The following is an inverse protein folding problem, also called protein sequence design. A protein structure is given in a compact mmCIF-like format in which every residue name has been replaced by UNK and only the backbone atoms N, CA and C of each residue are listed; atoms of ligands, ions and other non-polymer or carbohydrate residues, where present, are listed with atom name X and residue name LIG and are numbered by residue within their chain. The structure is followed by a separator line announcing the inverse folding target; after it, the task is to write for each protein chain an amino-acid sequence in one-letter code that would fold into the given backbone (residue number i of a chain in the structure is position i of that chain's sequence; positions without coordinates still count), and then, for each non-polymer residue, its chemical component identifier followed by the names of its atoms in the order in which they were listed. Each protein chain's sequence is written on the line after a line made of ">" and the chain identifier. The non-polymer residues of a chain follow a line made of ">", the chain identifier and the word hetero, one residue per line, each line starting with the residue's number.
data_IF_935228819146
#
_entry.id   IF_935228819146
#
_cell.length_a   1.000
_cell.length_b   1.000
_cell.length_c   1.000
_cell.angle_alpha   90.00
_cell.angle_beta   90.00
_cell.angle_gamma   90.00
#
_symmetry.space_group_name_H-M   'P 1'
#
loop_
_entity.id
_entity.type
_entity.pdbx_description
1 polymer ?
#
# COMPACT_ATOMS: atom_id res chain seq x y z
N UNK A 1 -9.78 8.10 8.04
CA UNK A 1 -8.49 8.07 8.74
C UNK A 1 -7.60 7.29 7.98
N UNK A 2 -7.22 6.08 7.12
CA UNK A 2 -6.39 5.52 6.45
C UNK A 2 -5.38 6.54 5.39
N UNK A 3 -6.19 7.31 4.65
CA UNK A 3 -6.41 8.13 3.85
C UNK A 3 -5.00 9.54 4.61
N UNK A 4 -5.36 9.77 6.01
CA UNK A 4 -4.70 11.02 7.03
C UNK A 4 -3.53 10.17 7.17
N UNK A 5 -3.57 8.80 7.94
CA UNK A 5 -2.61 8.39 8.35
C UNK A 5 -1.31 7.84 7.26
N UNK A 6 -1.53 8.05 5.78
CA UNK A 6 -0.80 7.93 4.56
C UNK A 6 -0.07 9.48 4.42
N UNK A 7 -0.96 10.29 4.85
CA UNK A 7 -0.44 11.73 4.79
C UNK A 7 0.57 11.74 5.73
N UNK A 8 0.53 11.61 6.79
CA UNK A 8 1.25 11.65 7.86
C UNK A 8 2.56 10.53 8.19
N UNK A 9 2.00 9.50 7.18
CA UNK A 9 3.69 8.91 6.69
C UNK A 9 4.47 9.36 5.72
N UNK A 10 3.99 10.72 5.29
CA UNK A 10 4.53 11.39 3.83
C UNK A 10 4.36 10.77 2.37
N UNK A 11 3.27 9.53 2.44
CA UNK A 11 3.00 9.06 1.19
C UNK A 11 1.51 9.69 0.78
N UNK A 12 1.71 11.12 0.34
CA UNK A 12 0.67 11.53 -0.02
C UNK A 12 -0.05 11.04 -1.35
N UNK A 13 0.90 10.67 -2.02
CA UNK A 13 0.24 9.44 -3.43
C UNK A 13 -0.96 8.85 -3.19
N UNK A 14 -1.35 8.51 -1.75
CA UNK A 14 -2.32 7.91 -1.10
C UNK A 14 -3.33 8.20 -0.03
N UNK A 15 -3.33 9.99 -0.29
CA UNK A 15 -4.21 10.30 0.99
C UNK A 15 -5.43 11.06 -0.03
N UNK A 16 -5.43 12.28 0.46
CA UNK A 16 -6.56 13.23 0.18
C UNK A 16 -6.84 13.15 -1.74
N UNK A 17 -5.61 13.03 -2.26
CA UNK A 17 -5.92 12.97 -3.81
C UNK A 17 -6.73 11.92 -4.69
N UNK A 18 -6.81 10.61 -3.82
CA UNK A 18 -7.86 10.00 -3.74
C UNK A 18 -9.01 9.93 -3.85
N UNK A 19 -9.51 10.92 -3.15
CA UNK A 19 -11.04 10.93 -2.74
C UNK A 19 -12.00 11.22 -4.36
N UNK A 20 -11.36 11.80 -4.78
CA UNK A 20 -12.61 12.28 -5.88
C UNK A 20 -12.32 11.06 -6.78
N UNK A 21 -11.29 10.08 -7.00
CA UNK A 21 -11.28 8.74 -7.88
C UNK A 21 -12.69 7.82 -7.27
N UNK A 22 -12.30 7.98 -5.88
CA UNK A 22 -13.04 6.69 -4.88
C UNK A 22 -14.74 7.50 -5.08
N UNK A 23 -14.98 8.42 -5.48
CA UNK A 23 -16.37 9.50 -5.35
C UNK A 23 -16.85 8.99 -7.30
N UNK A 24 -15.90 9.02 -8.15
CA UNK A 24 -16.49 8.88 -9.19
C UNK A 24 -16.71 7.16 -9.46
N UNK A 25 -15.73 6.16 -8.75
CA UNK A 25 -15.73 4.88 -8.34
C UNK A 25 -17.30 4.65 -7.69
N UNK A 26 -17.67 5.17 -7.08
CA UNK A 26 -19.09 4.94 -6.37
C UNK A 26 -19.86 5.46 -7.45
N UNK A 27 -20.29 6.36 -8.10
CA UNK A 27 -21.06 6.91 -9.53
C UNK A 27 -21.27 6.40 -10.52
N UNK A 28 -19.73 5.49 -10.73
CA UNK A 28 -20.09 4.23 -11.90
C UNK A 28 -20.35 2.89 -11.31
N UNK A 29 -20.41 2.90 -9.99
CA UNK A 29 -21.11 1.98 -8.98
C UNK A 29 -19.72 0.96 -9.38
N UNK A 30 -18.43 1.17 -9.51
CA UNK A 30 -17.65 0.35 -9.15
C UNK A 30 -17.34 -0.23 -7.84
N UNK A 31 -17.27 0.94 -6.66
CA UNK A 31 -16.94 1.24 -5.52
C UNK A 31 -18.35 0.54 -4.52
N UNK A 32 -18.82 0.07 -4.08
CA UNK A 32 -19.94 -0.02 -3.00
C UNK A 32 -19.72 0.73 -1.59
N UNK A 33 -20.28 2.04 -1.02
CA UNK A 33 -19.09 2.20 0.43
C UNK A 33 -20.20 1.55 1.47
N UNK A 34 -21.03 0.98 1.23
CA UNK A 34 -22.19 0.22 2.38
C UNK A 34 -21.96 -1.03 2.31
N UNK A 35 -20.41 -1.64 0.91
CA UNK A 35 -20.14 -3.31 1.75
C UNK A 35 -19.45 -3.49 2.80
N UNK A 36 -20.02 -4.83 3.37
CA UNK A 36 -19.37 -5.81 4.42
C UNK A 36 -18.37 -6.38 3.85
N UNK A 37 -17.01 -6.65 4.22
CA UNK A 37 -16.64 -7.89 3.96
C UNK A 37 -17.33 -9.43 4.38
N UNK A 38 -17.14 -10.40 3.44
CA UNK A 38 -17.21 -11.67 3.82
C UNK A 38 -16.22 -13.02 3.76
N UNK A 39 -16.39 -13.49 4.31
CA UNK A 39 -15.33 -14.41 4.82
C UNK A 39 -16.21 -15.71 4.15
N UNK A 40 -15.73 -16.13 2.76
CA UNK A 40 -16.01 -17.46 1.70
C UNK A 40 -15.27 -18.76 2.49
N UNK A 41 -14.30 -18.31 2.74
CA UNK A 41 -13.78 -20.21 3.65
C UNK A 41 -12.89 -19.67 4.97
N UNK A 42 -13.02 -20.55 6.28
CA UNK A 42 -12.09 -19.86 6.92
C UNK A 42 -11.42 -21.43 7.56
N UNK A 43 -10.03 -21.39 8.12
CA UNK A 43 -9.27 -22.68 8.40
C UNK A 43 -9.30 -22.21 9.86
N UNK A 44 -8.12 -22.99 10.90
CA UNK A 44 -7.30 -22.49 12.39
C UNK A 44 -6.18 -21.40 11.56
N UNK A 45 -5.65 -21.47 10.36
CA UNK A 45 -4.39 -20.31 9.65
C UNK A 45 -4.93 -19.83 8.82
N UNK A 46 -6.30 -19.71 8.41
CA UNK A 46 -6.47 -19.38 6.83
C UNK A 46 -7.85 -18.46 7.11
N UNK A 47 -7.92 -17.40 5.98
CA UNK A 47 -9.18 -16.77 5.56
C UNK A 47 -9.46 -16.23 3.94
N UNK A 48 -10.52 -16.86 3.31
CA UNK A 48 -10.44 -16.04 2.12
C UNK A 48 -12.11 -15.34 2.47
N UNK A 49 -11.41 -14.21 1.66
CA UNK A 49 -12.46 -13.16 2.20
C UNK A 49 -13.01 -12.48 0.58
N UNK A 50 -14.43 -11.91 0.36
CA UNK A 50 -14.70 -11.52 -0.31
C UNK A 50 -15.08 -9.44 0.19
N UNK A 51 -14.01 -8.73 -0.65
CA UNK A 51 -14.42 -7.25 -0.29
C UNK A 51 -15.92 -6.75 -0.58
N UNK A 52 -16.36 -7.49 -1.65
CA UNK A 52 -18.00 -7.12 -1.63
C UNK A 52 -18.28 -6.09 -3.07
N UNK A 53 -16.59 -5.52 -3.51
CA UNK A 53 -16.67 -4.60 -3.77
C UNK A 53 -16.70 -2.97 -2.94
N UNK A 54 -16.39 -3.04 -1.81
CA UNK A 54 -16.31 -2.26 -0.92
C UNK A 54 -15.41 -1.48 -0.91
N UNK A 55 -14.85 -0.28 0.01
CA UNK A 55 -13.48 0.42 0.43
C UNK A 55 -12.43 -1.05 0.65
N UNK A 56 -11.15 -0.62 -0.17
CA UNK A 56 -10.70 -2.00 0.11
C UNK A 56 -9.67 -1.36 1.61
N UNK A 57 -9.89 -0.01 1.63
CA UNK A 57 -9.13 -0.05 3.25
C UNK A 57 -9.76 -0.88 4.21
N UNK A 58 -10.97 -0.39 4.26
CA UNK A 58 -11.71 -1.27 4.97
C UNK A 58 -12.00 -2.48 5.04
N UNK A 59 -12.09 -3.36 4.25
CA UNK A 59 -11.90 -4.74 3.76
C UNK A 59 -10.91 -5.18 4.39
N UNK A 60 -9.76 -4.42 3.89
CA UNK A 60 -7.75 -4.69 4.44
C UNK A 60 -7.62 -4.72 5.10
N UNK A 61 -8.02 -3.41 6.43
CA UNK A 61 -7.99 -3.16 7.95
C UNK A 61 -9.19 -4.62 8.77
N UNK A 62 -10.34 -4.84 8.54
CA UNK A 62 -11.41 -5.85 8.84
C UNK A 62 -10.23 -6.93 8.96
N UNK A 63 -9.61 -6.89 7.51
CA UNK A 63 -9.03 -8.81 7.24
C UNK A 63 -7.79 -8.76 8.34
N UNK A 64 -6.55 -7.68 8.18
CA UNK A 64 -5.52 -7.77 9.19
C UNK A 64 -5.66 -7.75 10.93
N UNK A 65 -6.73 -7.50 10.83
CA UNK A 65 -6.91 -7.32 12.78
C UNK A 65 -7.16 -9.50 12.81
N UNK A 66 -8.24 -9.72 12.26
CA UNK A 66 -8.86 -11.47 12.16
C UNK A 66 -7.64 -11.91 11.87
N UNK A 67 -6.46 -11.78 11.12
CA UNK A 67 -5.17 -12.35 10.72
C UNK A 67 -4.52 -11.91 12.48
N UNK A 68 -4.18 -11.47 12.45
CA UNK A 68 -3.43 -10.64 13.96
C UNK A 68 -4.14 -11.66 14.99
N UNK A 69 -5.40 -11.87 14.93
CA UNK A 69 -6.34 -12.81 15.93
C UNK A 69 -5.74 -14.21 15.80
N UNK A 70 -6.33 -14.74 14.61
CA UNK A 70 -5.96 -15.97 14.50
C UNK A 70 -4.28 -16.44 14.60
N UNK A 71 -3.22 -15.66 14.28
CA UNK A 71 -1.77 -15.49 14.68
C UNK A 71 -1.78 -16.01 16.10
N UNK A 72 -2.48 -15.22 17.04
CA UNK A 72 -2.33 -15.85 18.17
C UNK A 72 -2.45 -16.95 18.55
N UNK A 73 -3.48 -17.13 18.34
CA UNK A 73 -4.23 -19.18 18.39
C UNK A 73 -3.43 -19.71 17.71
N UNK A 74 -3.22 -19.89 16.12
CA UNK A 74 -2.39 -20.75 15.53
C UNK A 74 -0.95 -20.39 15.25
N UNK A 75 -0.40 -19.76 16.00
CA UNK A 75 1.02 -19.34 15.31
C UNK A 75 1.12 -18.36 14.10
N UNK A 76 0.13 -18.65 12.70
CA UNK A 76 0.39 -17.88 11.85
C UNK A 76 -1.15 -17.67 10.95
N UNK A 77 -1.36 -16.47 10.53
CA UNK A 77 -2.72 -16.05 9.46
C UNK A 77 -2.25 -15.76 8.15
N UNK A 78 -2.93 -16.68 7.08
CA UNK A 78 -2.51 -16.29 5.96
C UNK A 78 -3.90 -16.13 5.36
N UNK A 79 -4.11 -14.73 4.56
CA UNK A 79 -5.48 -14.58 4.00
C UNK A 79 -5.77 -14.14 2.48
N UNK A 80 -6.46 -14.47 1.70
CA UNK A 80 -6.54 -13.76 0.26
C UNK A 80 -8.00 -12.66 0.48
N UNK A 81 -7.85 -11.98 -0.43
CA UNK A 81 -8.92 -11.22 -0.79
C UNK A 81 -9.43 -10.77 -1.93
N UNK A 82 -10.54 -10.94 -2.23
CA UNK A 82 -10.76 -10.74 -3.59
C UNK A 82 -11.96 -9.67 -3.65
N UNK A 83 -12.30 -8.94 -4.98
CA UNK A 83 -13.57 -8.58 -5.08
C UNK A 83 -12.85 -7.31 -4.37
N UNK A 84 -11.55 -6.48 -4.24
CA UNK A 84 -10.92 -5.54 -3.27
C UNK A 84 -10.44 -4.33 -4.28
N UNK A 85 -11.04 -3.47 -4.04
CA UNK A 85 -10.76 -1.52 -4.78
C UNK A 85 -9.12 -1.51 -4.15
N UNK A 86 -8.95 0.07 -4.78
CA UNK A 86 -7.53 0.11 -4.25
C UNK A 86 -7.52 0.05 -2.15
N UNK A 87 -6.48 -0.35 -1.55
CA UNK A 87 -6.43 -0.37 -0.55
C UNK A 87 -5.27 0.94 0.32
N UNK A 88 -5.04 2.13 -0.35
CA UNK A 88 -4.11 2.64 -0.30
C UNK A 88 -2.31 2.20 0.08
N UNK A 89 -2.11 2.75 1.10
CA UNK A 89 -0.66 2.58 2.13
C UNK A 89 -0.42 1.17 2.32
N UNK A 90 0.44 0.13 1.92
CA UNK A 90 0.27 -1.07 2.54
C UNK A 90 0.68 -1.43 3.82
N UNK A 91 1.80 -0.32 4.36
CA UNK A 91 2.15 -0.20 5.39
C UNK A 91 1.65 -0.35 6.39
N UNK A 92 0.60 0.70 6.18
CA UNK A 92 -0.80 0.74 7.06
C UNK A 92 -1.26 -0.59 8.10
N UNK A 93 -1.34 -1.37 7.39
CA UNK A 93 -2.03 -2.89 7.75
C UNK A 93 -0.62 -3.30 8.53
N UNK A 94 0.70 -3.47 7.67
CA UNK A 94 2.07 -3.86 8.53
C UNK A 94 2.32 -3.37 9.75
N UNK A 95 2.09 -2.08 10.09
CA UNK A 95 1.82 -1.52 11.05
C UNK A 95 1.26 -1.74 11.86
N UNK A 96 -0.23 -2.07 11.86
CA UNK A 96 -0.93 -2.54 12.90
C UNK A 96 -0.79 -4.00 13.29
N UNK A 97 -0.39 -5.10 12.08
CA UNK A 97 0.30 -6.56 12.87
C UNK A 97 1.66 -6.00 13.69
N UNK A 98 2.94 -5.31 13.54
CA UNK A 98 3.96 -5.06 14.16
C UNK A 98 3.40 -4.48 15.72
N UNK A 99 2.67 -3.62 15.56
CA UNK A 99 1.81 -3.49 16.84
C UNK A 99 1.06 -4.12 17.91
N UNK A 100 0.61 -4.92 17.25
CA UNK A 100 -0.07 -6.50 17.79
C UNK A 100 1.45 -7.09 18.22
N UNK A 101 2.84 -6.97 17.90
CA UNK A 101 3.70 -8.51 18.23
C UNK A 101 3.80 -9.14 17.14
N UNK A 102 2.97 -8.85 15.99
CA UNK A 102 3.31 -10.22 15.04
C UNK A 102 4.26 -9.70 13.69
N UNK A 103 4.66 -10.55 12.81
CA UNK A 103 5.42 -10.30 11.62
C UNK A 103 4.58 -10.41 10.44
N UNK A 104 4.54 -9.30 9.64
CA UNK A 104 3.49 -9.40 8.70
C UNK A 104 4.29 -9.56 7.17
N UNK A 105 3.51 -9.96 6.25
CA UNK A 105 3.61 -9.52 4.67
C UNK A 105 2.64 -9.05 4.01
N UNK A 106 2.14 -8.10 3.53
CA UNK A 106 1.09 -7.33 2.86
C UNK A 106 1.47 -7.35 1.24
N UNK A 107 0.78 -7.98 0.37
CA UNK A 107 1.07 -7.63 -1.09
C UNK A 107 -0.50 -7.28 -1.79
N UNK A 108 -0.06 -6.63 -2.64
CA UNK A 108 -1.29 -6.47 -3.93
C UNK A 108 -0.67 -6.86 -5.37
N UNK A 109 -1.20 -7.63 -5.88
CA UNK A 109 -1.02 -8.27 -7.06
C UNK A 109 -2.11 -8.23 -8.39
N UNK A 110 -1.54 -7.80 -9.68
CA UNK A 110 -2.34 -7.86 -10.68
C UNK A 110 -1.20 -7.68 -11.99
N UNK A 111 -1.61 -9.02 -12.45
CA UNK A 111 -0.52 -9.22 -13.52
C UNK A 111 -1.56 -10.06 -14.53
N UNK A 112 -1.33 -9.99 -15.95
CA UNK A 112 -2.04 -10.27 -17.19
C UNK A 112 -1.98 -9.69 -18.63
N UNK A 113 -1.68 -9.78 -19.91
CA UNK A 113 -1.37 -8.75 -20.61
C UNK A 113 -2.22 -7.80 -21.13
N UNK A 114 -1.58 -6.80 -21.01
CA UNK A 114 -1.81 -5.46 -20.78
C UNK A 114 -3.02 -4.88 -19.68
N UNK A 115 -2.55 -5.70 -18.31
CA UNK A 115 -3.52 -5.72 -16.86
C UNK A 115 -2.81 -4.32 -16.02
N UNK A 116 -1.38 -3.50 -16.50
CA UNK A 116 -1.02 -2.40 -15.81
C UNK A 116 0.24 -1.97 -16.36
N UNK A 117 0.72 -1.13 -15.70
CA UNK A 117 1.74 -0.30 -16.08
C UNK A 117 2.93 -0.97 -16.36
N UNK A 118 3.14 -1.90 -15.82
CA UNK A 118 4.61 -2.47 -15.62
C UNK A 118 4.98 -3.76 -15.68
N UNK A 119 6.30 -3.41 -17.41
CA UNK A 119 6.41 -4.56 -18.09
C UNK A 119 7.19 -5.82 -17.34
N UNK A 120 7.10 -6.97 -17.86
CA UNK A 120 7.66 -8.05 -17.63
C UNK A 120 9.40 -7.85 -17.89
N UNK A 121 10.76 -8.35 -16.98
CA UNK A 121 11.78 -7.96 -17.52
C UNK A 121 11.94 -8.79 -18.92
N UNK A 122 12.62 -8.22 -19.87
CA UNK A 122 12.83 -7.86 -21.15
C UNK A 122 11.75 -8.31 -22.65
N UNK A 123 10.04 -7.58 -21.26
CA UNK A 123 9.06 -6.99 -22.48
C UNK A 123 9.07 -5.46 -22.78
N UNK A 124 7.94 -5.35 -23.77
CA UNK A 124 7.70 -4.00 -23.79
C UNK A 124 6.42 -3.38 -24.04
N UNK A 125 5.47 -4.41 -23.05
CA UNK A 125 4.14 -3.80 -23.07
C UNK A 125 4.06 -4.46 -21.74
N UNK A 126 3.43 -3.56 -20.93
CA UNK A 126 2.71 -3.46 -19.28
C UNK A 126 2.11 -4.77 -19.25
N UNK A 127 2.59 -5.25 -18.33
CA UNK A 127 1.53 -6.69 -17.82
C UNK A 127 1.47 -7.10 -16.41
N UNK A 128 2.24 -6.08 -15.66
CA UNK A 128 1.84 -5.93 -13.86
C UNK A 128 1.18 -4.65 -13.54
N UNK A 129 0.62 -4.55 -12.39
CA UNK A 129 0.58 -3.50 -11.69
C UNK A 129 1.90 -3.12 -10.84
N UNK A 130 1.39 -1.97 -10.35
CA UNK A 130 2.94 -1.51 -9.59
C UNK A 130 2.99 -2.97 -8.33
N UNK A 131 2.52 -3.44 -7.85
CA UNK A 131 2.18 -5.24 -7.04
C UNK A 131 3.00 -4.50 -6.15
N UNK A 132 2.94 -3.90 -5.09
CA UNK A 132 3.58 -3.56 -4.08
C UNK A 132 3.43 -4.71 -2.65
N UNK A 133 4.51 -4.80 -2.07
CA UNK A 133 5.03 -5.47 -0.71
C UNK A 133 5.27 -4.18 0.31
N UNK A 134 4.16 -4.58 1.71
CA UNK A 134 5.00 -4.22 2.99
C UNK A 134 5.08 -5.45 4.04
N UNK A 135 6.13 -5.27 4.71
CA UNK A 135 6.69 -6.14 5.50
C UNK A 135 6.51 -5.43 6.95
N UNK A 136 5.88 -5.68 8.06
CA UNK A 136 6.06 -5.17 8.94
C UNK A 136 6.74 -6.01 10.60
N UNK A 137 7.77 -5.41 11.46
CA UNK A 137 7.99 -6.14 12.20
C UNK A 137 8.12 -5.32 14.05
N UNK A 138 8.49 -6.05 14.45
CA UNK A 138 7.97 -5.23 15.89
C UNK A 138 8.44 -4.96 16.10
N UNK A 139 9.28 -3.90 17.43
CA UNK A 139 10.65 -3.22 17.66
C UNK A 139 10.40 -2.63 19.22
N UNK A 140 9.22 -3.10 19.23
CA UNK A 140 9.08 -2.43 20.93
C UNK A 140 8.94 -1.12 21.82
N UNK A 141 8.70 -0.29 20.37
CA UNK A 141 8.78 1.36 20.09
C UNK A 141 7.57 1.43 19.22
N UNK A 142 6.86 3.01 19.35
CA UNK A 142 5.91 3.32 18.29
C UNK A 142 6.47 3.63 16.99
N UNK A 143 7.71 3.19 16.95
CA UNK A 143 7.78 3.46 15.07
C UNK A 143 8.81 1.45 14.46
N UNK A 144 7.85 0.95 14.77
CA UNK A 144 7.91 -0.41 14.35
C UNK A 144 8.83 -0.35 12.74
N UNK A 145 9.79 -1.86 12.44
CA UNK A 145 10.23 -1.46 10.79
C UNK A 145 9.32 -1.86 10.50
N UNK A 146 9.56 -0.85 8.94
CA UNK A 146 8.14 -1.23 7.65
C UNK A 146 9.31 -0.92 6.71
N UNK A 147 9.03 -2.39 5.86
CA UNK A 147 8.81 -2.17 4.46
C UNK A 147 7.76 -1.66 3.50
N UNK A 148 7.52 -0.53 3.11
CA UNK A 148 6.11 -0.69 2.01
C UNK A 148 7.09 -0.02 0.72
N UNK A 149 7.06 -0.69 -0.85
CA UNK A 149 7.34 0.31 -1.66
C UNK A 149 6.44 -1.03 -3.04
N UNK A 150 6.74 -0.22 -3.87
CA UNK A 150 6.15 -0.82 -5.45
C UNK A 150 7.59 -1.85 -5.47
N UNK A 151 6.89 -2.67 -6.52
CA UNK A 151 7.95 -3.67 -7.27
C UNK A 151 8.48 -2.73 -8.41
N UNK A 152 7.49 -2.04 -9.03
CA UNK A 152 8.31 -0.53 -10.34
C UNK A 152 9.18 0.39 -9.68
N UNK A 153 10.46 0.54 -10.38
CA UNK A 153 11.38 1.26 -10.23
C UNK A 153 10.93 2.52 -9.52
N UNK A 154 9.66 3.61 -10.10
CA UNK A 154 9.40 4.54 -10.01
C UNK A 154 7.44 4.38 -9.54
N UNK A 155 7.07 5.28 -8.45
CA UNK A 155 5.77 5.69 -8.28
C UNK A 155 5.32 6.06 -9.81
N UNK A 156 4.31 6.15 -10.23
CA UNK A 156 3.03 6.74 -11.23
C UNK A 156 2.97 8.53 -10.51
N UNK A 157 3.38 8.76 -9.16
CA UNK A 157 2.98 10.17 -8.91
C UNK A 157 4.31 10.89 -9.21
N UNK A 158 5.06 10.30 -8.92
CA UNK A 158 6.60 11.03 -9.16
C UNK A 158 6.47 10.99 -10.21
N UNK A 159 6.06 10.60 -11.58
CA UNK A 159 6.25 10.65 -12.81
C UNK A 159 5.30 12.16 -12.97
N UNK A 160 4.22 12.11 -12.40
CA UNK A 160 3.40 13.03 -12.39
C UNK A 160 3.96 14.28 -12.10
N UNK A 161 5.01 14.13 -10.63
CA UNK A 161 5.40 15.15 -10.35
C UNK A 161 6.88 15.89 -11.06
N UNK A 162 6.90 15.12 -11.81
CA UNK A 162 8.75 15.48 -12.84
C UNK A 162 8.15 15.95 -14.20
N UNK A 163 6.97 15.47 -14.51
CA UNK A 163 6.14 16.02 -15.80
C UNK A 163 5.81 17.77 -15.22
N UNK A 164 5.15 17.93 -14.18
CA UNK A 164 4.72 18.94 -13.68
C UNK A 164 5.57 20.06 -13.56
N UNK A 165 6.84 19.93 -13.27
CA UNK A 165 8.33 20.39 -13.36
C UNK A 165 8.77 20.59 -14.34
N UNK A 166 8.31 20.24 -15.48
CA UNK A 166 8.77 20.03 -16.37
C UNK A 166 10.10 19.04 -16.88
N UNK A 167 10.52 18.50 -15.63
CA UNK A 167 12.08 17.60 -15.60
C UNK A 167 12.03 16.15 -16.06
N UNK A 168 13.48 15.59 -16.16
CA UNK A 168 13.41 14.27 -16.52
C UNK A 168 13.38 13.82 -15.48
N UNK A 169 13.08 12.38 -15.95
CA UNK A 169 13.06 11.17 -15.11
C UNK A 169 14.20 10.66 -15.13
N UNK A 170 14.87 9.90 -14.02
CA UNK A 170 16.06 9.46 -14.33
C UNK A 170 16.06 7.85 -14.70
N UNK A 171 17.18 7.69 -15.30
CA UNK A 171 17.22 6.88 -16.62
C UNK A 171 17.03 5.20 -15.67
N UNK A 172 16.43 4.18 -16.62
CA UNK A 172 15.74 3.48 -16.52
C UNK A 172 14.15 3.09 -15.34
N UNK A 173 13.50 4.20 -15.77
CA UNK A 173 12.06 4.16 -14.91
C UNK A 173 11.30 3.34 -15.93
N UNK A 174 11.05 4.15 -17.17
CA UNK A 174 10.26 3.81 -17.83
C UNK A 174 10.85 3.66 -19.18
N UNK A 175 10.14 2.40 -20.13
CA UNK A 175 9.74 2.67 -21.47
C UNK A 175 8.66 3.67 -22.21
N UNK A 176 8.83 3.85 -23.46
CA UNK A 176 8.10 4.66 -24.41
C UNK A 176 6.87 3.19 -25.07
N UNK A 177 6.08 4.06 -25.59
CA UNK A 177 5.08 2.79 -26.26
C UNK A 177 5.67 2.00 -27.81
N UNK A 178 7.28 2.66 -28.06
CA UNK A 178 8.02 1.53 -28.63
C UNK A 178 8.78 0.63 -28.14
N UNK A 179 9.04 0.37 -26.76
CA UNK A 179 9.38 -0.26 -25.85
C UNK A 179 11.03 0.05 -25.68
N UNK A 180 11.31 1.01 -26.25
CA UNK A 180 12.59 1.92 -25.79
C UNK A 180 12.58 2.74 -24.99
N UNK A 181 13.72 2.71 -24.30
CA UNK A 181 14.25 3.34 -22.65
C UNK A 181 13.67 5.11 -22.65
N UNK A 182 12.99 5.55 -22.08
CA UNK A 182 12.31 7.30 -21.99
C UNK A 182 13.44 7.77 -20.38
N UNK A 183 13.36 9.01 -20.47
CA UNK A 183 13.38 9.77 -19.29
C UNK A 183 12.25 10.68 -19.20
N UNK A 184 11.78 10.93 -20.73
CA UNK A 184 10.52 11.76 -20.82
C UNK A 184 9.12 11.26 -20.00
N UNK A 185 8.88 12.47 -19.27
CA UNK A 185 7.56 11.47 -18.26
C UNK A 185 6.66 11.90 -18.85
N UNK A 186 6.33 12.61 -20.38
CA UNK A 186 5.20 12.19 -21.35
C UNK A 186 5.10 10.90 -22.12
N UNK A 187 6.17 10.50 -22.21
CA UNK A 187 6.27 8.93 -22.98
C UNK A 187 5.55 7.76 -22.10
N UNK A 188 5.63 8.14 -20.52
CA UNK A 188 5.16 7.04 -20.13
C UNK A 188 3.33 7.47 -20.28
N UNK A 189 2.76 8.75 -20.42
CA UNK A 189 1.29 8.58 -20.64
C UNK A 189 1.06 8.71 -22.28
N UNK A 190 1.89 8.65 -23.46
CA UNK A 190 1.53 8.17 -24.53
C UNK A 190 1.65 6.91 -25.07
N UNK A 191 1.46 6.39 -24.06
CA UNK A 191 1.31 4.67 -23.81
C UNK A 191 2.73 3.83 -23.62
N UNK A 192 3.18 4.74 -22.79
CA UNK A 192 4.78 3.85 -22.37
C UNK A 192 4.41 2.87 -20.85
N UNK A 193 5.72 2.48 -20.78
CA UNK A 193 5.42 1.55 -19.40
C UNK A 193 6.59 1.57 -18.47
N UNK A 194 6.12 1.36 -16.96
CA UNK A 194 7.28 1.33 -15.86
C UNK A 194 8.07 0.14 -16.14
N UNK A 195 9.36 0.36 -15.22
CA UNK A 195 10.49 -1.13 -15.20
C UNK A 195 10.00 -0.95 -14.01
N UNK A 196 10.77 -2.53 -13.96
CA UNK A 196 10.99 -3.32 -12.49
C UNK A 196 12.10 -2.66 -11.63
N UNK A 197 11.97 -2.50 -10.26
CA UNK A 197 13.01 -1.75 -9.96
C UNK A 197 14.48 -3.44 -9.69
N UNK A 198 15.63 -3.21 -9.77
CA UNK A 198 16.24 -4.23 -9.66
C UNK A 198 16.58 -4.99 -11.02
N UNK A 199 15.69 -4.33 -12.04
CA UNK A 199 15.86 -5.44 -13.39
C UNK A 199 15.16 -6.87 -12.95
N UNK A 200 15.19 -7.84 -13.21
CA UNK A 200 14.63 -9.20 -13.14
C UNK A 200 14.69 -9.48 -11.28
N UNK A 201 15.32 -8.70 -10.58
CA UNK A 201 14.92 -9.19 -9.70
C UNK A 201 13.28 -8.42 -8.75
N UNK A 202 13.42 -6.97 -9.47
CA UNK A 202 12.03 -6.20 -8.95
C UNK A 202 10.90 -7.08 -10.01
N UNK A 203 11.63 -7.69 -10.96
CA UNK A 203 10.53 -8.25 -12.04
C UNK A 203 9.37 -9.51 -11.44
N UNK A 204 10.68 -10.10 -10.59
CA UNK A 204 10.27 -11.66 -10.05
C UNK A 204 9.63 -11.59 -8.77
N UNK A 205 9.69 -10.19 -7.75
CA UNK A 205 8.83 -9.96 -6.88
C UNK A 205 7.44 -9.47 -7.45
N UNK A 206 7.53 -8.79 -8.47
CA UNK A 206 6.17 -8.23 -9.26
C UNK A 206 5.43 -9.42 -9.78
N UNK A 207 5.69 -10.24 -10.02
CA UNK A 207 5.36 -11.93 -10.72
C UNK A 207 5.05 -12.18 -8.77
N UNK A 208 5.93 -12.66 -8.06
CA UNK A 208 4.94 -13.21 -6.65
C UNK A 208 4.19 -12.72 -5.93
N UNK A 209 3.87 -11.08 -6.04
CA UNK A 209 2.89 -10.48 -4.95
C UNK A 209 1.54 -11.05 -6.58
N UNK A 210 2.13 -10.94 -7.46
CA UNK A 210 0.52 -11.54 -8.63
C UNK A 210 -0.02 -12.94 -8.42
N UNK A 211 1.03 -13.71 -8.05
CA UNK A 211 0.78 -14.99 -7.70
C UNK A 211 -0.16 -15.05 -6.68
N UNK A 212 0.14 -14.73 -5.43
CA UNK A 212 -0.06 -14.46 -4.09
C UNK A 212 -1.48 -13.80 -4.23
N UNK A 213 -1.86 -12.62 -4.83
CA UNK A 213 -3.04 -12.66 -5.28
C UNK A 213 -3.83 -13.39 -5.57
N UNK A 214 -3.29 -14.18 -6.76
CA UNK A 214 -3.81 -15.52 -7.43
C UNK A 214 -5.00 -16.14 -6.33
N UNK A 215 -4.17 -16.33 -5.18
CA UNK A 215 -4.52 -17.06 -4.43
C UNK A 215 -6.28 -16.52 -3.84
N UNK A 216 -6.67 -15.33 -4.54
CA UNK A 216 -7.84 -15.04 -3.44
C UNK A 216 -9.07 -15.53 -4.68
N UNK A 217 -8.55 -16.28 -5.89
CA UNK A 217 -9.79 -17.23 -6.49
C UNK A 217 -10.12 -16.31 -7.81
N UNK A 218 -9.46 -15.27 -8.45
CA UNK A 218 -9.67 -14.34 -9.22
C UNK A 218 -9.10 -14.62 -10.94
N UNK A 219 -8.82 -15.94 -10.69
CA UNK A 219 -8.19 -16.32 -11.90
C UNK A 219 -9.04 -16.41 -13.41
N UNK A 220 -8.69 -15.60 -14.41
CA UNK A 220 -8.98 -15.66 -15.75
C UNK A 220 -7.76 -16.24 -16.61
N UNK A 221 -9.03 -17.39 -17.10
CA UNK A 221 -7.99 -18.72 -17.53
C UNK A 221 -8.03 -18.46 -19.21
N UNK A 222 -9.24 -16.89 -19.71
CA UNK A 222 -9.08 -17.01 -21.10
C UNK A 222 -8.15 -15.75 -21.30
N UNK A 223 -8.11 -14.73 -20.56
CA UNK A 223 -7.26 -14.08 -20.53
C UNK A 223 -5.91 -13.71 -19.84
N UNK A 224 -5.92 -14.21 -19.21
CA UNK A 224 -4.41 -15.17 -18.49
C UNK A 224 -4.26 -13.84 -17.60
N UNK A 225 -5.22 -13.48 -17.08
CA UNK A 225 -5.21 -12.50 -16.01
C UNK A 225 -5.46 -12.89 -14.51
N UNK A 226 -5.11 -12.42 -13.44
CA UNK A 226 -5.08 -12.90 -11.97
C UNK A 226 -4.95 -11.47 -10.92
N UNK A 227 -5.50 -11.78 -10.03
CA UNK A 227 -5.45 -10.11 -9.22
C UNK A 227 -6.15 -10.21 -7.59
N UNK A 228 -5.36 -9.98 -6.01
CA UNK A 228 -6.14 -10.00 -5.49
C UNK A 228 -5.03 -9.43 -4.02
N UNK A 229 -5.57 -9.00 -2.73
CA UNK A 229 -4.43 -8.50 -1.92
C UNK A 229 -4.69 -9.81 -0.80
N UNK A 230 -2.99 -10.07 -0.85
CA UNK A 230 -2.54 -11.18 0.27
C UNK A 230 -2.14 -10.58 1.33
N UNK A 231 -2.63 -11.29 2.40
CA UNK A 231 -2.03 -10.49 3.53
C UNK A 231 -1.11 -12.18 4.72
N UNK A 232 -0.36 -11.87 5.65
CA UNK A 232 -0.02 -12.63 6.36
C UNK A 232 0.17 -11.81 7.71
N UNK A 233 0.05 -12.95 8.95
CA UNK A 233 0.74 -12.32 10.19
C UNK A 233 1.28 -13.51 10.72
N UNK A 234 2.43 -13.33 11.52
CA UNK A 234 2.71 -14.58 12.25
C UNK A 234 3.45 -13.91 14.10
N UNK A 235 2.79 -14.98 14.66
CA UNK A 235 3.11 -14.28 15.92
C UNK A 235 4.44 -14.86 16.48
N UNK A 236 4.57 -13.51 16.95
CA UNK A 236 6.41 -13.79 17.12
C UNK A 236 6.72 -14.45 18.41
N UNK A 237 5.71 -14.58 19.48
CA UNK A 237 5.11 -14.67 20.82
C UNK A 237 5.40 -16.51 20.47
N UNK A 238 5.07 -17.23 19.18
CA UNK A 238 5.24 -18.90 19.29
C UNK A 238 7.04 -19.26 18.96
N UNK A 239 7.60 -18.09 18.67
CA UNK A 239 9.26 -18.73 18.71
C UNK A 239 9.82 -18.04 19.77
N UNK A 240 9.61 -16.70 20.15
CA UNK A 240 10.30 -16.23 21.35
C UNK A 240 9.53 -15.32 21.91
N UNK A 241 10.09 -15.08 23.13
CA UNK A 241 8.80 -13.94 24.00
C UNK A 241 9.02 -12.48 23.08
N UNK A 242 8.11 -12.02 22.94
CA UNK A 242 8.27 -11.05 22.06
C UNK A 242 8.89 -9.58 22.68
N UNK A 243 9.13 -9.58 24.01
CA UNK A 243 9.67 -8.33 24.72
C UNK A 243 11.54 -8.75 23.84
N UNK A 244 11.89 -9.71 24.53
CA UNK A 244 13.08 -10.19 23.92
C UNK A 244 13.40 -9.83 22.56
N UNK A 245 12.60 -10.51 21.83
CA UNK A 245 12.68 -10.19 20.12
C UNK A 245 13.23 -8.67 19.99
N UNK A 246 12.09 -7.55 20.73
CA UNK A 246 11.69 -6.62 20.55
C UNK A 246 13.41 -5.83 20.81
N UNK A 247 13.77 -6.22 21.78
CA UNK A 247 15.07 -5.75 22.12
C UNK A 247 16.13 -6.25 21.09
N UNK A 248 16.63 -7.62 20.86
CA UNK A 248 17.52 -7.76 19.90
C UNK A 248 17.09 -6.97 18.87
N UNK A 249 15.71 -7.00 17.79
CA UNK A 249 15.46 -6.09 16.90
C UNK A 249 16.15 -4.64 16.66
N UNK A 250 15.57 -4.07 17.85
CA UNK A 250 15.81 -2.39 18.38
C UNK A 250 17.52 -2.78 18.72
N UNK A 251 18.64 -3.65 19.14
CA UNK A 251 19.59 -3.19 19.23
C UNK A 251 20.30 -3.35 17.72
N UNK A 252 19.94 -4.46 17.02
CA UNK A 252 20.34 -4.31 15.55
C UNK A 252 20.05 -3.53 14.73
N UNK A 253 19.02 -2.65 15.19
CA UNK A 253 18.47 -1.58 14.12
C UNK A 253 19.38 -0.03 14.59
N UNK A 254 19.77 -0.15 15.90
CA UNK A 254 20.45 0.73 16.41
C UNK A 254 22.04 0.53 15.87
N UNK A 255 22.91 -0.69 15.73
CA UNK A 255 23.85 -1.14 15.44
C UNK A 255 23.88 -0.87 14.23
N UNK A 256 23.05 -1.17 13.52
CA UNK A 256 23.36 -0.60 11.78
C UNK A 256 22.83 1.13 11.41
N UNK A 257 22.43 1.74 12.35
CA UNK A 257 22.13 3.33 12.34
C UNK A 257 23.15 4.00 12.88
N UNK A 258 24.37 3.18 13.40
CA UNK A 258 25.53 3.79 13.90
C UNK A 258 26.76 3.49 13.09
N UNK A 259 26.73 2.87 11.66
CA UNK A 259 27.34 2.77 10.95
C UNK A 259 27.57 4.19 10.37
N UNK A 260 29.26 4.41 10.25
CA UNK A 260 29.08 5.74 9.31
C UNK A 260 28.36 6.12 8.34
N UNK A 261 27.98 7.22 7.55
CA UNK A 261 27.32 7.57 6.12
C UNK A 261 28.23 7.84 5.44
N UNK A 262 27.46 7.06 4.16
CA UNK A 262 28.55 7.06 2.61
C UNK A 262 28.96 8.70 2.29
N UNK A 263 29.64 9.14 1.42
CA UNK A 263 28.96 10.41 1.15
C UNK A 263 28.06 10.72 0.81
N UNK A 264 27.76 11.66 0.98
CA UNK A 264 26.09 12.20 0.42
C UNK A 264 25.29 12.37 1.45
N UNK A 265 25.52 11.19 2.41
CA UNK A 265 24.10 11.10 3.29
C UNK A 265 25.08 11.69 4.66
N UNK A 266 23.53 12.00 5.37
CA UNK A 266 23.61 12.52 6.78
C UNK A 266 23.58 11.64 7.65
N UNK A 267 23.22 10.53 7.59
CA UNK A 267 22.77 9.34 8.14
C UNK A 267 22.65 8.17 7.68
N UNK A 268 22.36 6.73 8.02
CA UNK A 268 21.71 5.72 8.46
C UNK A 268 20.58 5.27 8.49
N UNK A 269 19.40 5.12 7.88
CA UNK A 269 18.04 5.36 7.96
C UNK A 269 17.74 3.69 7.80
N UNK A 270 16.83 3.19 8.35
CA UNK A 270 16.13 1.97 8.80
C UNK A 270 14.88 1.92 8.59
N UNK A 271 14.28 0.93 7.69
CA UNK A 271 13.18 1.14 7.13
C UNK A 271 11.89 1.54 8.31
N UNK A 272 10.98 2.25 7.98
CA UNK A 272 10.49 3.16 8.73
C UNK A 272 10.40 4.44 9.68
N UNK A 273 12.26 4.37 9.44
CA UNK A 273 12.54 6.18 9.80
C UNK A 273 11.93 7.16 9.10
N UNK A 274 11.82 7.21 7.70
CA UNK A 274 11.29 8.26 7.21
C UNK A 274 9.55 8.47 7.67
N UNK A 275 8.91 7.29 7.75
CA UNK A 275 7.51 7.59 7.51
C UNK A 275 7.31 8.02 9.33
N UNK A 276 8.48 7.91 10.10
CA UNK A 276 7.96 7.95 11.78
C UNK A 276 8.50 9.39 11.79
N UNK A 277 9.25 9.89 11.12
CA UNK A 277 9.52 11.41 11.18
C UNK A 277 8.65 12.28 10.52
N UNK A 278 8.18 11.74 9.33
CA UNK A 278 7.11 12.41 8.43
C UNK A 278 5.86 12.31 9.40
N UNK A 279 5.71 11.63 10.12
CA UNK A 279 4.49 11.73 11.07
C UNK A 279 4.65 13.00 12.43
N UNK A 280 5.96 12.41 13.07
CA UNK A 280 6.35 13.68 14.11
C UNK A 280 5.93 14.78 13.43
N UNK A 281 6.86 15.52 12.40
CA UNK A 281 6.64 16.63 11.86
C UNK A 281 5.15 16.99 11.29
N UNK A 282 4.17 16.66 10.83
CA UNK A 282 3.14 16.52 10.56
C UNK A 282 2.04 17.00 11.15
N UNK A 283 2.19 15.76 12.52
CA UNK A 283 1.57 15.69 13.53
C UNK A 283 1.36 16.95 14.33
N UNK A 284 2.95 17.90 14.05
CA UNK A 284 3.07 19.01 14.91
C UNK A 284 2.70 20.58 14.10
N UNK A 285 3.39 20.43 12.47
CA UNK A 285 2.93 21.73 12.04
C UNK A 285 1.95 21.27 10.83
N UNK A 286 0.84 20.50 10.88
CA UNK A 286 -0.19 20.03 9.71
C UNK A 286 0.66 19.34 8.99
N UNK A 287 -0.39 19.01 7.62
CA UNK A 287 -0.26 18.19 5.77
C UNK A 287 -0.34 19.57 5.53
N UNK A 288 0.43 20.14 4.85
CA UNK A 288 0.18 20.51 3.68
C UNK A 288 -0.41 19.79 2.58
N UNK A 289 -1.44 20.60 2.27
CA UNK A 289 -2.21 20.44 0.84
C UNK A 289 -2.01 21.41 -0.20
N UNK A 290 -2.06 20.97 -1.09
CA UNK A 290 -1.31 21.46 -2.64
C UNK A 290 -3.24 21.61 -3.14
N UNK A 291 -3.19 23.15 -3.80
CA UNK A 291 -4.43 24.18 -3.75
C UNK A 291 -4.86 23.49 -4.72
N UNK A 292 -4.02 22.80 -5.85
CA UNK A 292 -5.21 21.51 -6.93
C UNK A 292 -5.47 20.49 -6.10
N UNK A 293 -5.33 20.02 -5.24
CA UNK A 293 -5.89 19.16 -4.90
C UNK A 293 -7.10 19.97 -3.94
N UNK A 294 -6.60 20.38 -2.93
CA UNK A 294 -7.63 21.46 -2.27
C UNK A 294 -8.99 21.61 -3.11
N UNK A 295 -8.69 22.70 -4.20
CA UNK A 295 -9.61 23.03 -5.34
C UNK A 295 -10.75 21.82 -5.91
N UNK A 296 -10.25 20.84 -6.07
CA UNK A 296 -10.57 18.89 -6.38
C UNK A 296 -11.40 18.89 -5.38
N UNK A 297 -11.13 18.63 -4.30
CA UNK A 297 -12.03 18.76 -2.66
C UNK A 297 -13.21 19.25 -2.65
N UNK A 298 -12.98 20.85 -3.06
CA UNK A 298 -14.05 21.83 -2.86
C UNK A 298 -15.10 21.67 -3.61
N UNK A 299 -14.89 21.13 -5.28
CA UNK A 299 -15.73 20.64 -5.93
C UNK A 299 -16.31 19.31 -5.65
N UNK A 300 -16.10 18.80 -4.93
CA UNK A 300 -16.90 17.28 -4.53
C UNK A 300 -17.65 17.41 -3.02
N UNK A 301 -16.99 18.35 -2.43
CA UNK A 301 -18.01 19.28 -1.44
C UNK A 301 -19.26 19.99 -2.24
N UNK A 302 -19.23 20.54 -2.58
CA UNK A 302 -20.26 21.53 -3.75
C UNK A 302 -21.04 20.39 -4.23
N UNK A 303 -20.78 19.54 -4.74
CA UNK A 303 -21.43 18.84 -5.28
C UNK A 303 -22.48 18.07 -4.44
N UNK A 304 -21.82 17.30 -3.49
CA UNK A 304 -22.51 16.57 -2.05
C UNK A 304 -23.22 17.70 -1.28
N UNK A 305 -22.89 18.55 -1.38
CA UNK A 305 -23.62 19.69 -0.32
C UNK A 305 -22.94 19.70 0.50
N UNK A 306 -21.70 19.45 1.18
CA UNK A 306 -21.31 19.58 1.94
C UNK A 306 -20.26 20.63 2.37
N UNK A 307 -20.33 21.59 3.62
CA UNK A 307 -19.58 22.34 3.86
C UNK A 307 -17.85 22.16 4.69
N UNK A 308 -16.78 22.52 3.82
CA UNK A 308 -15.51 22.23 4.23
C UNK A 308 -14.97 23.37 5.17
N UNK A 309 -14.89 22.62 7.15
CA UNK A 309 -14.74 23.53 8.07
C UNK A 309 -15.34 23.25 9.04
N UNK A 310 -16.25 22.49 8.98
CA UNK A 310 -17.36 22.00 9.78
C UNK A 310 -17.17 20.66 10.09
N UNK A 311 -16.42 20.04 11.19
CA UNK A 311 -16.62 18.48 11.82
C UNK A 311 -17.76 18.36 11.81
N UNK A 312 -18.55 17.40 10.92
CA UNK A 312 -19.44 16.68 10.97
C UNK A 312 -19.22 15.18 10.74
N UNK A 313 -19.17 14.13 12.07
CA UNK A 313 -19.37 12.75 11.88
C UNK A 313 -20.57 12.77 12.63
N UNK A 314 -21.45 11.93 11.67
CA UNK A 314 -22.47 11.19 11.70
C UNK A 314 -22.75 10.19 13.06
N UNK A 315 -23.49 10.04 14.01
CA UNK A 315 -22.83 9.09 15.33
C UNK A 315 -23.37 7.52 14.70
N UNK A 316 -23.95 7.18 13.36
CA UNK A 316 -23.79 6.30 13.05
C UNK A 316 -22.33 5.71 12.41
N UNK A 317 -21.65 6.88 12.07
CA UNK A 317 -20.16 6.45 11.15
C UNK A 317 -19.56 6.51 11.93
N UNK A 318 -19.70 6.99 13.43
CA UNK A 318 -18.60 6.84 14.33
C UNK A 318 -18.66 5.06 14.79
N UNK A 319 -19.88 4.77 14.77
CA UNK A 319 -20.32 3.58 15.35
C UNK A 319 -19.96 2.41 14.58
N UNK A 320 -19.67 2.50 12.67
CA UNK A 320 -19.34 1.64 12.11
C UNK A 320 -18.04 1.97 11.39
N UNK A 321 -17.83 3.06 11.56
CA UNK A 321 -16.09 3.41 10.76
C UNK A 321 -15.17 3.39 11.95
N UNK A 322 -15.77 3.97 13.58
CA UNK A 322 -15.13 4.45 14.70
C UNK A 322 -13.51 3.08 14.66
N UNK A 323 -12.78 3.43 15.92
CA UNK A 323 -11.79 2.25 15.86
C UNK A 323 -12.12 1.16 16.31
N UNK A 324 -11.63 -0.15 15.57
CA UNK A 324 -12.13 -1.26 15.95
C UNK A 324 -11.45 -1.53 17.19
N UNK A 325 -11.70 -1.50 18.41
CA UNK A 325 -11.62 -1.51 19.95
C UNK A 325 -10.60 -3.08 20.01
#
# INVERSE_FOLDING_TARGET
>A
EILVNAHLAGHDSHGLLRVPAYLRGIDAGHLKPAAEPKILAETPNTLHIDAQRGFGHYASRWSIHKAIEKAKSAVSCSVSISNVGHIGRLGEYAEAAARAGCISMITVGNGGRGAGPTVPYGGAEGTFGTNPIAIGVPTGDDSPFIVDYATSMIAEGKIQVARSKGIDLPEGCILDKNGMPSTTPADFYDGGALLAFGKHKGYALAMFTCLLGGLAGTYDVENGRMSGTFMQAIDVNAFTPVEEYQKGVRALLDGIKSTPPAQGFGEVLVPGDFESRSREQRLKEGVEIPDTIYNQLQECAEKLDISIGEDTVEEDDRAHYGPLS
#
